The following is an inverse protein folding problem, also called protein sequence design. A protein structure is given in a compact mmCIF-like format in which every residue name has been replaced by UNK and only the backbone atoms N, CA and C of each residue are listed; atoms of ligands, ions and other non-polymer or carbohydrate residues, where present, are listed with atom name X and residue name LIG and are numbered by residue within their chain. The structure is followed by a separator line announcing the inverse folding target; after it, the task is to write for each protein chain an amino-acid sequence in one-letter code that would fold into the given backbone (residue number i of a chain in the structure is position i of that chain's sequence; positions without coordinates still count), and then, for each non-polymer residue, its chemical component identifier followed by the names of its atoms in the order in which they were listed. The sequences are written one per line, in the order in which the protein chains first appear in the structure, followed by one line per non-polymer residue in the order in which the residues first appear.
data_IF_605457550236
#
_entry.id   IF_605457550236
#
_cell.length_a   1.000
_cell.length_b   1.000
_cell.length_c   1.000
_cell.angle_alpha   90.00
_cell.angle_beta   90.00
_cell.angle_gamma   90.00
#
_symmetry.space_group_name_H-M   'P 1'
#
loop_
_entity.id
_entity.type
_entity.pdbx_description
1 polymer ?
#
# COMPACT_ATOMS: atom_id res chain seq x y z
N UNK A 1 11.50 -1.40 -10.41
CA UNK A 1 10.88 -1.93 -12.18
C UNK A 1 9.93 -3.05 -12.15
N UNK A 2 9.53 -3.20 -13.17
CA UNK A 2 8.83 -4.11 -13.22
C UNK A 2 9.30 -6.06 -13.46
N UNK A 3 10.74 -5.73 -13.05
CA UNK A 3 11.35 -7.17 -12.70
C UNK A 3 11.43 -7.25 -11.59
N UNK A 4 11.08 -6.39 -10.67
CA UNK A 4 10.94 -6.56 -9.23
C UNK A 4 10.35 -7.78 -8.90
N UNK A 5 9.83 -8.22 -10.11
CA UNK A 5 7.85 -8.54 -9.72
C UNK A 5 7.58 -10.13 -10.21
N UNK A 6 9.25 -10.57 -10.62
CA UNK A 6 9.28 -12.00 -11.69
C UNK A 6 8.59 -13.16 -11.02
N UNK A 7 8.71 -13.30 -9.39
CA UNK A 7 8.31 -14.29 -8.85
C UNK A 7 6.53 -14.15 -8.20
N UNK A 8 5.82 -13.58 -9.00
CA UNK A 8 4.69 -13.64 -8.98
C UNK A 8 4.14 -14.36 -10.10
N UNK A 9 3.47 -15.46 -9.52
CA UNK A 9 2.28 -16.32 -9.92
C UNK A 9 1.70 -15.77 -11.34
N UNK A 10 0.87 -14.41 -11.22
CA UNK A 10 0.56 -13.90 -12.01
C UNK A 10 1.20 -12.32 -13.18
N UNK A 11 0.96 -11.86 -14.00
CA UNK A 11 1.15 -10.71 -14.42
C UNK A 11 1.19 -9.12 -13.32
N UNK A 12 1.91 -8.38 -13.32
CA UNK A 12 1.31 -7.49 -12.12
C UNK A 12 0.29 -6.49 -13.40
N UNK A 13 -0.76 -5.78 -12.02
CA UNK A 13 -1.96 -5.31 -12.86
C UNK A 13 -2.29 -3.65 -11.84
N UNK A 14 -2.64 -2.97 -12.62
CA UNK A 14 -2.87 -1.78 -11.82
C UNK A 14 -4.30 -2.37 -10.77
N UNK A 15 -4.01 -1.45 -9.66
CA UNK A 15 -5.08 -1.98 -8.92
C UNK A 15 -4.62 -3.03 -7.99
N UNK A 16 -3.77 -4.17 -8.10
CA UNK A 16 -2.93 -4.55 -7.04
C UNK A 16 -2.53 -4.55 -6.11
N UNK A 17 -2.83 -5.03 -4.68
CA UNK A 17 -1.72 -4.94 -3.57
C UNK A 17 -0.37 -5.50 -3.83
N UNK A 18 0.33 -5.48 -3.28
CA UNK A 18 2.17 -5.91 -3.49
C UNK A 18 1.98 -5.28 -2.03
N UNK A 19 3.49 -6.18 -1.46
CA UNK A 19 3.91 -5.72 -0.21
C UNK A 19 5.60 -6.20 -0.84
N UNK A 20 6.45 -5.19 0.39
CA UNK A 20 7.82 -5.27 0.21
C UNK A 20 7.99 -4.93 2.08
N UNK A 21 9.93 -5.61 1.91
CA UNK A 21 10.19 -4.73 3.20
C UNK A 21 10.76 -3.48 2.96
N UNK A 22 10.93 -2.91 4.31
CA UNK A 22 11.61 -1.62 4.63
C UNK A 22 11.64 -1.49 6.04
N UNK A 23 12.51 -1.20 6.50
CA UNK A 23 13.56 -1.04 8.14
C UNK A 23 12.91 -2.14 9.00
N UNK A 24 13.04 -3.13 8.29
CA UNK A 24 12.34 -4.60 9.25
C UNK A 24 10.75 -4.53 9.21
N UNK A 25 10.31 -4.11 8.63
CA UNK A 25 8.46 -4.14 8.69
C UNK A 25 8.25 -4.58 6.99
N UNK A 26 7.03 -4.85 7.43
CA UNK A 26 6.39 -5.51 5.82
C UNK A 26 5.39 -3.88 5.24
N UNK A 27 5.43 -3.26 4.77
CA UNK A 27 5.01 -2.24 3.92
C UNK A 27 3.74 -2.66 2.38
N UNK A 28 3.14 -2.55 2.39
CA UNK A 28 2.07 -2.67 1.70
C UNK A 28 1.78 -1.65 0.61
N UNK A 29 1.93 -1.51 -0.72
CA UNK A 29 1.63 -0.47 -1.91
C UNK A 29 0.68 -1.04 -2.59
N UNK A 30 -0.08 -0.23 -3.21
CA UNK A 30 -1.17 -0.28 -4.50
C UNK A 30 -0.42 0.03 -5.83
N UNK A 31 -0.73 -0.65 -6.72
CA UNK A 31 -0.05 -0.53 -8.19
C UNK A 31 -0.93 0.26 -8.73
N UNK A 32 -0.71 1.15 -9.04
CA UNK A 32 -1.32 2.01 -10.02
C UNK A 32 -0.90 2.14 -11.22
N UNK A 33 0.09 1.95 -11.97
CA UNK A 33 0.37 1.64 -13.38
C UNK A 33 1.66 0.73 -13.71
N UNK A 34 1.42 -0.06 -14.70
CA UNK A 34 2.98 -0.65 -15.19
C UNK A 34 2.88 -0.02 -16.80
N UNK A 35 3.91 0.38 -17.06
CA UNK A 35 4.27 1.21 -18.28
C UNK A 35 5.86 0.94 -18.59
N UNK A 36 6.28 1.01 -20.29
CA UNK A 36 7.67 0.90 -20.69
C UNK A 36 8.68 0.25 -19.68
N UNK A 37 8.23 -1.05 -18.78
CA UNK A 37 8.47 -2.00 -17.69
C UNK A 37 9.07 -0.94 -16.52
N UNK A 38 8.53 0.29 -16.07
CA UNK A 38 8.59 0.77 -15.05
C UNK A 38 7.19 0.30 -13.99
N UNK A 39 6.91 0.27 -12.68
CA UNK A 39 5.73 0.31 -12.01
C UNK A 39 5.67 1.58 -11.24
N UNK A 40 4.42 1.98 -11.03
CA UNK A 40 3.90 3.05 -10.17
C UNK A 40 3.60 2.66 -8.96
N UNK A 41 3.78 3.33 -7.89
CA UNK A 41 3.55 2.51 -6.62
C UNK A 41 2.94 3.27 -5.67
N UNK A 42 1.85 3.24 -5.25
CA UNK A 42 0.83 4.15 -3.93
C UNK A 42 1.53 3.28 -2.87
N UNK A 43 2.29 4.35 -2.15
CA UNK A 43 2.50 3.96 -0.26
C UNK A 43 1.36 4.91 0.53
N UNK A 44 0.17 5.81 0.31
CA UNK A 44 -0.03 6.43 0.77
C UNK A 44 -1.51 5.50 1.61
N UNK A 45 -1.67 5.44 2.79
CA UNK A 45 -2.16 4.86 3.50
C UNK A 45 -3.82 5.04 3.45
N UNK A 46 -4.51 3.89 3.16
CA UNK A 46 -5.46 3.79 2.17
C UNK A 46 -6.85 4.86 2.66
N UNK A 47 -6.80 5.61 3.59
CA UNK A 47 -7.73 6.60 3.92
C UNK A 47 -6.90 7.98 4.04
N UNK A 48 -5.79 7.93 2.99
CA UNK A 48 -4.93 9.27 3.15
C UNK A 48 -5.99 10.60 1.36
N UNK A 49 -6.01 11.55 2.50
CA UNK A 49 -7.01 12.77 1.67
C UNK A 49 -8.07 12.63 1.65
N UNK A 50 -9.05 11.56 2.70
CA UNK A 50 -10.13 11.54 3.16
C UNK A 50 -10.91 12.18 4.33
N UNK A 51 -11.93 13.25 3.82
CA UNK A 51 -12.54 13.13 5.44
C UNK A 51 -12.68 12.01 6.28
N UNK A 52 -12.51 12.55 7.72
CA UNK A 52 -12.62 11.13 8.36
C UNK A 52 -13.82 11.37 9.34
N UNK A 53 -15.40 11.19 9.42
CA UNK A 53 -16.06 10.89 10.60
C UNK A 53 -15.96 9.90 11.78
N UNK A 54 -15.32 10.56 12.71
CA UNK A 54 -15.33 9.82 13.86
C UNK A 54 -16.22 9.97 14.41
N UNK A 55 -16.66 8.78 15.28
CA UNK A 55 -17.59 9.25 16.43
C UNK A 55 -17.07 7.85 17.50
N UNK A 56 -16.13 8.43 18.50
CA UNK A 56 -15.79 7.87 20.06
C UNK A 56 -15.93 8.23 21.08
N UNK A 57 -15.73 6.93 21.57
CA UNK A 57 -16.60 6.99 23.19
C UNK A 57 -14.96 6.79 24.35
N UNK A 58 -14.43 7.70 25.33
CA UNK A 58 -13.58 7.65 25.55
C UNK A 58 -13.98 6.15 26.45
N UNK A 59 -13.27 5.31 27.21
CA UNK A 59 -13.29 4.24 27.88
C UNK A 59 -12.33 4.43 29.54
N UNK A 60 -11.25 4.74 29.37
CA UNK A 60 -9.98 4.81 30.29
C UNK A 60 -9.30 5.63 29.57
N UNK A 61 -8.01 5.87 30.62
CA UNK A 61 -6.83 7.14 30.49
C UNK A 61 -6.38 6.44 31.95
N UNK A 62 -4.84 6.22 31.08
CA UNK A 62 -3.85 5.80 32.46
C UNK A 62 -3.15 6.33 32.54
N UNK A 63 -3.09 6.65 33.84
CA UNK A 63 -1.44 7.74 34.44
C UNK A 63 -0.64 8.30 33.81
#
# INVERSE_FOLDING_TARGET
PASAFKDLKAPLKPGMTVEGFENGQVVSSRVLSVEAGRVTLDFNHPLAGKTLDFSLKVLSVDP
#
